data_IF_502776139734
#
_entry.id   IF_502776139734
#
_cell.length_a   1.000
_cell.length_b   1.000
_cell.length_c   1.000
_cell.angle_alpha   90.00
_cell.angle_beta   90.00
_cell.angle_gamma   90.00
#
_symmetry.space_group_name_H-M   'P 1'
#
loop_
_entity.id
_entity.type
_entity.pdbx_description
1 polymer ?
#
# COMPACT_ATOMS: atom_id res chain seq x y z
N UNK A 1 -12.68 -10.58 43.94
CA UNK A 1 -12.14 -10.08 42.82
C UNK A 1 -12.30 -8.60 42.31
N UNK A 2 -11.71 -7.66 42.65
CA UNK A 2 -11.89 -6.50 42.47
C UNK A 2 -10.81 -6.16 41.03
N UNK A 3 -11.93 -6.17 40.26
CA UNK A 3 -11.61 -5.50 38.77
C UNK A 3 -11.34 -3.89 39.02
N UNK A 4 -10.30 -3.48 39.14
CA UNK A 4 -9.77 -2.20 39.41
C UNK A 4 -10.51 -1.18 38.46
N UNK A 5 -11.44 -0.42 38.86
CA UNK A 5 -11.96 0.19 38.26
C UNK A 5 -11.43 1.74 38.11
N UNK A 6 -10.18 1.89 38.01
CA UNK A 6 -9.21 3.16 37.95
C UNK A 6 -8.32 2.83 36.70
N UNK A 7 -9.27 3.60 35.54
CA UNK A 7 -8.56 3.29 34.46
C UNK A 7 -7.74 4.47 33.97
N UNK A 8 -6.64 3.48 34.42
CA UNK A 8 -5.19 4.50 34.06
C UNK A 8 -5.15 4.33 32.65
N UNK A 9 -5.83 4.63 31.96
CA UNK A 9 -5.50 4.71 30.10
C UNK A 9 -4.10 5.02 30.33
N UNK A 10 -3.11 4.20 30.35
CA UNK A 10 -1.66 4.56 29.65
C UNK A 10 -2.05 4.87 28.09
N UNK A 11 -1.55 5.92 27.57
CA UNK A 11 -1.55 6.28 26.24
C UNK A 11 -0.93 5.24 24.97
N UNK A 12 -1.85 4.14 25.06
CA UNK A 12 -1.71 3.21 24.21
C UNK A 12 -2.38 3.86 22.12
N UNK A 13 -2.32 5.10 22.51
CA UNK A 13 -2.93 5.58 21.55
C UNK A 13 -2.34 5.10 19.71
N UNK A 14 -1.18 4.31 19.84
CA UNK A 14 -0.38 3.91 18.63
C UNK A 14 -0.64 2.20 18.46
N UNK A 15 -1.46 1.69 19.54
CA UNK A 15 -1.89 -0.29 19.92
C UNK A 15 -3.07 -0.20 19.64
N UNK A 16 -3.22 -1.46 19.23
CA UNK A 16 -5.07 -1.99 19.64
C UNK A 16 -4.27 -2.59 20.99
N UNK A 17 -4.70 -2.66 21.72
CA UNK A 17 -5.41 -3.33 22.92
C UNK A 17 -6.19 -4.21 23.07
N UNK A 18 -6.34 -5.85 23.39
CA UNK A 18 -7.06 -6.51 23.41
C UNK A 18 -7.49 -6.73 25.13
N UNK A 19 -8.16 -6.50 25.76
CA UNK A 19 -8.64 -6.89 27.54
C UNK A 19 -8.74 -8.24 27.45
N UNK A 20 -8.67 -9.39 27.83
CA UNK A 20 -9.10 -10.60 28.09
C UNK A 20 -9.25 -11.42 29.31
N UNK A 21 -10.49 -11.63 30.01
CA UNK A 21 -11.00 -12.49 30.95
C UNK A 21 -11.14 -13.74 30.82
N UNK A 22 -10.45 -14.58 30.77
CA UNK A 22 -10.24 -16.24 30.41
C UNK A 22 -10.59 -16.74 31.90
N UNK A 23 -11.52 -18.10 31.60
CA UNK A 23 -12.05 -18.93 32.38
C UNK A 23 -11.15 -20.21 32.05
N UNK A 24 -10.30 -20.64 33.03
CA UNK A 24 -9.57 -21.89 32.71
C UNK A 24 -10.83 -23.19 32.63
N UNK A 25 -10.89 -23.83 32.02
CA UNK A 25 -11.73 -25.21 31.16
C UNK A 25 -10.94 -26.22 30.73
N UNK A 26 -11.44 -27.41 30.82
CA UNK A 26 -10.82 -28.09 30.04
C UNK A 26 -10.29 -28.10 28.65
N UNK A 27 -11.70 -27.63 27.84
CA UNK A 27 -11.52 -27.40 26.90
C UNK A 27 -10.71 -25.82 25.80
N UNK A 28 -10.26 -25.57 27.52
CA UNK A 28 -9.26 -24.02 27.02
C UNK A 28 -8.17 -24.05 28.08
N UNK A 29 -7.00 -24.68 27.92
CA UNK A 29 -5.94 -25.02 28.76
C UNK A 29 -4.76 -24.11 28.70
N UNK A 30 -4.54 -23.58 27.24
CA UNK A 30 -3.35 -22.68 26.31
C UNK A 30 -3.56 -21.73 25.79
N UNK A 31 -2.92 -20.30 26.20
CA UNK A 31 -2.85 -19.27 25.36
C UNK A 31 -3.02 -19.33 23.82
N UNK A 32 -2.24 -20.38 23.63
CA UNK A 32 -1.41 -20.49 21.88
C UNK A 32 -2.54 -20.83 21.09
N UNK A 33 -3.85 -21.33 21.78
CA UNK A 33 -5.50 -21.68 21.04
C UNK A 33 -6.03 -20.66 20.84
N UNK A 34 -5.04 -19.34 21.47
CA UNK A 34 -6.31 -17.64 20.86
C UNK A 34 -5.97 -17.96 20.00
N UNK A 35 -7.23 -17.45 19.23
CA UNK A 35 -6.99 -16.89 17.68
C UNK A 35 -7.56 -15.54 17.78
N UNK A 36 -7.27 -14.41 17.53
CA UNK A 36 -8.00 -13.31 17.24
C UNK A 36 -7.73 -12.42 15.77
N UNK A 37 -9.63 -12.24 15.21
CA UNK A 37 -9.49 -12.13 14.47
C UNK A 37 -9.83 -10.03 13.91
N UNK A 38 -8.97 -9.48 13.10
CA UNK A 38 -8.84 -7.91 13.17
C UNK A 38 -9.89 -7.73 12.13
N UNK A 39 -10.67 -7.04 12.56
CA UNK A 39 -11.80 -6.66 11.50
C UNK A 39 -11.14 -5.61 10.68
N UNK A 40 -10.54 -4.80 11.22
CA UNK A 40 -10.02 -3.23 10.34
C UNK A 40 -8.37 -3.24 10.89
N UNK A 41 -7.70 -2.93 9.51
CA UNK A 41 -6.20 -2.47 9.90
C UNK A 41 -5.82 -1.17 10.55
N UNK A 42 -5.11 -0.59 10.94
CA UNK A 42 -4.39 0.77 10.96
C UNK A 42 -5.14 1.73 10.26
N UNK A 43 -5.55 2.50 10.65
CA UNK A 43 -5.83 4.26 9.62
C UNK A 43 -4.65 4.83 8.88
N UNK A 44 -5.09 4.69 7.86
CA UNK A 44 -3.82 5.80 7.00
C UNK A 44 -4.80 6.32 6.16
N UNK A 45 -3.71 7.31 5.55
CA UNK A 45 -4.56 8.44 4.74
C UNK A 45 -4.40 7.69 3.33
N UNK A 46 -6.10 7.99 3.01
CA UNK A 46 -6.72 6.87 1.76
C UNK A 46 -6.06 8.32 0.74
N UNK A 47 -5.82 8.04 -0.46
CA UNK A 47 -5.15 8.48 -1.87
C UNK A 47 -6.31 8.36 -2.90
N UNK A 48 -7.24 8.32 -2.75
CA UNK A 48 -8.09 7.93 -4.01
C UNK A 48 -9.01 8.97 -3.68
N UNK A 49 -9.05 9.91 -5.18
CA UNK A 49 -9.66 10.79 -5.23
C UNK A 49 -11.17 11.08 -5.10
N UNK A 50 -11.84 10.13 -4.96
CA UNK A 50 -13.54 9.77 -4.62
C UNK A 50 -13.71 9.64 -3.37
N UNK A 51 -13.67 9.89 -2.22
CA UNK A 51 -14.23 9.77 -1.10
C UNK A 51 -15.27 9.10 -0.86
N UNK A 52 -16.37 9.95 -1.50
CA UNK A 52 -17.69 9.20 -1.30
C UNK A 52 -18.52 7.87 -1.31
N UNK A 53 -17.41 6.95 -1.47
CA UNK A 53 -17.52 5.69 -1.28
C UNK A 53 -17.29 5.19 0.22
N UNK A 54 -16.62 6.04 1.08
CA UNK A 54 -16.10 5.68 2.40
C UNK A 54 -17.44 6.55 3.21
N UNK A 55 -18.22 6.01 3.88
CA UNK A 55 -19.48 6.90 4.51
C UNK A 55 -18.84 7.22 5.67
N UNK A 56 -17.35 8.09 5.98
CA UNK A 56 -16.95 9.23 7.18
C UNK A 56 -16.97 10.30 7.01
N UNK A 57 -18.38 10.69 6.77
CA UNK A 57 -18.56 12.30 7.03
C UNK A 57 -17.75 13.05 7.36
N UNK A 58 -17.11 12.51 8.48
CA UNK A 58 -16.51 13.10 9.82
C UNK A 58 -14.89 13.06 9.93
N UNK A 59 -14.50 12.61 9.14
CA UNK A 59 -12.95 12.39 9.00
C UNK A 59 -12.33 13.82 8.07
N UNK A 60 -11.92 15.02 8.35
CA UNK A 60 -11.51 15.65 7.60
C UNK A 60 -9.81 15.59 7.27
N UNK A 61 -9.66 14.64 7.77
CA UNK A 61 -8.27 13.96 7.32
C UNK A 61 -8.04 12.98 6.07
N UNK A 62 -9.08 12.74 5.79
CA UNK A 62 -9.08 11.50 4.54
C UNK A 62 -8.03 10.06 5.52
N UNK A 63 -8.53 10.21 6.78
CA UNK A 63 -7.55 8.78 7.32
C UNK A 63 -8.82 7.45 7.79
N UNK A 64 -8.52 6.32 7.26
CA UNK A 64 -9.04 5.20 7.73
C UNK A 64 -8.81 3.95 7.53
N UNK A 65 -9.67 2.83 7.38
CA UNK A 65 -8.70 1.67 7.47
C UNK A 65 -8.73 1.52 5.62
N UNK A 66 -7.61 1.18 4.94
CA UNK A 66 -7.66 0.97 3.77
C UNK A 66 -6.76 -0.75 3.42
N UNK A 67 -7.84 -1.01 2.28
CA UNK A 67 -7.33 -2.54 1.77
C UNK A 67 -6.42 -2.07 0.44
N UNK A 68 -6.11 -0.65 0.18
CA UNK A 68 -5.32 -0.65 -1.11
C UNK A 68 -3.37 -0.55 -0.91
N UNK A 69 -2.92 -1.58 -1.74
CA UNK A 69 -1.40 -1.12 -1.68
C UNK A 69 -1.23 -0.13 -1.86
N UNK A 70 -1.19 0.85 -2.26
CA UNK A 70 -0.88 2.52 -2.58
C UNK A 70 -0.90 3.41 -1.56
N UNK A 71 -2.35 2.86 -0.53
CA UNK A 71 -2.34 3.80 0.62
C UNK A 71 -1.38 3.02 1.73
N UNK A 72 -1.01 1.55 1.59
CA UNK A 72 -0.20 0.96 2.66
C UNK A 72 1.08 1.84 2.19
N UNK A 73 1.71 1.53 0.77
CA UNK A 73 3.07 2.20 0.58
C UNK A 73 3.33 3.31 1.02
N UNK A 74 2.28 4.23 0.73
CA UNK A 74 2.36 5.75 1.47
C UNK A 74 2.39 6.07 2.87
N UNK A 75 1.65 5.03 3.35
CA UNK A 75 1.82 5.24 5.12
C UNK A 75 3.30 4.71 5.66
N UNK A 76 4.29 3.58 4.86
CA UNK A 76 5.40 2.74 4.98
C UNK A 76 6.29 4.21 4.81
N UNK A 77 5.59 4.78 3.41
CA UNK A 77 6.93 6.44 3.18
C UNK A 77 6.94 7.20 4.20
N UNK A 78 5.80 7.63 4.37
CA UNK A 78 5.41 8.92 5.14
C UNK A 78 5.56 8.42 6.80
N UNK A 79 4.92 7.63 7.54
CA UNK A 79 4.51 7.19 8.82
C UNK A 79 6.47 7.40 9.43
N UNK A 80 6.62 8.36 10.26
CA UNK A 80 7.94 7.92 11.49
C UNK A 80 7.52 7.04 12.40
N UNK A 81 6.52 6.45 12.64
CA UNK A 81 7.33 5.78 13.77
C UNK A 81 7.57 3.89 13.13
N UNK A 82 6.59 3.90 12.33
CA UNK A 82 6.19 2.57 11.85
C UNK A 82 6.60 2.21 10.12
N UNK A 83 7.30 3.20 9.52
CA UNK A 83 7.91 3.41 8.53
C UNK A 83 9.28 4.36 8.04
N UNK A 84 9.59 4.83 7.03
CA UNK A 84 10.61 5.13 6.74
C UNK A 84 10.68 6.60 7.11
N UNK A 85 9.67 7.71 7.49
CA UNK A 85 9.41 8.70 7.05
C UNK A 85 10.12 9.75 8.21
N UNK A 86 10.47 9.39 9.58
CA UNK A 86 11.61 9.85 10.04
C UNK A 86 13.00 9.84 9.45
N UNK A 87 13.34 8.58 8.25
CA UNK A 87 14.76 8.59 8.06
C UNK A 87 14.91 9.61 6.50
N UNK A 88 13.36 9.45 5.62
CA UNK A 88 13.20 10.36 5.13
C UNK A 88 12.90 12.10 5.08
N UNK A 89 12.54 12.09 5.97
CA UNK A 89 12.30 13.61 6.82
C UNK A 89 10.63 13.97 6.27
N UNK A 90 9.66 12.78 6.23
CA UNK A 90 8.95 13.04 5.72
C UNK A 90 7.47 12.49 6.85
N UNK A 91 6.06 13.50 6.43
CA UNK A 91 4.92 12.79 6.87
C UNK A 91 3.59 12.99 6.21
N UNK A 92 3.10 12.43 6.39
CA UNK A 92 1.51 12.50 5.68
C UNK A 92 1.18 13.84 5.22
N UNK A 93 1.33 14.75 6.36
CA UNK A 93 1.14 15.68 5.49
C UNK A 93 1.79 16.75 5.09
N UNK A 94 3.25 16.55 4.43
CA UNK A 94 4.03 16.83 3.62
C UNK A 94 5.43 16.22 3.38
N UNK A 95 4.29 14.98 2.32
CA UNK A 95 5.42 13.96 1.81
C UNK A 95 6.27 14.56 0.14
N UNK A 96 6.97 15.35 0.68
CA UNK A 96 7.61 15.99 -0.35
C UNK A 96 8.77 15.42 -1.41
N UNK A 97 9.12 14.23 -0.63
CA UNK A 97 9.91 12.54 -1.84
C UNK A 97 8.97 11.90 -2.88
N UNK A 98 7.15 12.11 -2.63
CA UNK A 98 6.41 11.53 -3.06
C UNK A 98 6.00 11.89 -4.35
N UNK A 99 5.39 11.35 -5.15
CA UNK A 99 5.20 11.78 -6.91
C UNK A 99 2.86 11.51 -5.77
N UNK A 100 2.73 12.62 -5.46
CA UNK A 100 0.93 11.77 -5.42
C UNK A 100 0.12 11.92 -6.21
N UNK A 101 0.78 12.29 -7.41
CA UNK A 101 -0.30 12.38 -8.29
C UNK A 101 0.01 10.52 -8.93
N UNK A 102 1.08 9.64 -8.54
CA UNK A 102 1.30 8.85 -9.18
C UNK A 102 0.91 8.03 -8.51
N UNK A 103 0.61 7.99 -7.15
CA UNK A 103 -0.36 7.31 -5.90
C UNK A 103 -1.70 7.33 -6.14
N UNK A 104 -2.70 8.20 -6.36
CA UNK A 104 -3.55 8.68 -6.97
C UNK A 104 -4.30 7.95 -7.91
N UNK A 105 -3.04 7.67 -8.48
CA UNK A 105 -3.66 7.35 -10.48
C UNK A 105 -3.26 5.54 -9.50
N UNK A 106 -2.30 5.07 -9.10
CA UNK A 106 -2.02 3.90 -8.49
C UNK A 106 -3.53 3.22 -8.03
N UNK A 107 -4.23 4.54 -6.89
CA UNK A 107 -5.30 3.88 -6.19
C UNK A 107 -6.80 3.81 -6.80
N UNK A 108 -6.52 4.39 -7.55
CA UNK A 108 -7.51 4.64 -8.57
C UNK A 108 -7.85 3.54 -9.00
N UNK A 109 -6.67 2.75 -9.95
CA UNK A 109 -6.30 1.76 -10.79
C UNK A 109 -6.52 0.41 -9.57
N UNK A 110 -6.07 0.36 -8.64
CA UNK A 110 -6.28 -0.52 -8.10
C UNK A 110 -7.79 -1.20 -7.05
N UNK A 111 -8.26 0.22 -7.11
CA UNK A 111 -9.96 -0.26 -7.01
C UNK A 111 -10.72 0.14 -7.64
N UNK A 112 -10.16 -0.02 -9.14
CA UNK A 112 -11.47 0.06 -10.55
C UNK A 112 -11.64 -1.82 -10.58
N UNK A 113 -10.32 -2.28 -10.16
CA UNK A 113 -9.76 -3.96 -10.82
C UNK A 113 -9.90 -4.65 -9.32
N UNK A 114 -10.34 -4.45 -8.61
CA UNK A 114 -10.24 -4.94 -6.89
C UNK A 114 -9.18 -5.61 -6.49
N UNK A 115 -8.06 -5.03 -6.65
CA UNK A 115 -6.43 -5.57 -6.54
C UNK A 115 -6.42 -5.12 -4.93
N UNK A 116 -6.69 -6.11 -4.11
CA UNK A 116 -7.06 -5.47 -2.50
C UNK A 116 -5.97 -6.44 -1.67
N UNK A 117 -5.22 -5.38 -0.66
CA UNK A 117 -4.15 -6.01 -0.22
C UNK A 117 -4.54 -6.13 1.11
N UNK A 118 -4.62 -7.43 1.60
CA UNK A 118 -4.85 -7.50 3.26
C UNK A 118 -3.68 -8.40 3.55
N UNK A 119 -3.08 -8.20 4.95
CA UNK A 119 -2.39 -8.73 5.46
C UNK A 119 -1.89 -8.32 6.80
N UNK A 120 -0.66 -8.87 7.44
CA UNK A 120 -0.12 -8.12 8.24
C UNK A 120 1.52 -8.36 8.13
N UNK A 121 2.28 -7.26 8.44
CA UNK A 121 3.74 -6.88 8.16
C UNK A 121 4.10 -7.22 10.16
N UNK A 122 4.81 -8.58 10.30
CA UNK A 122 4.56 -9.02 11.86
C UNK A 122 6.86 -8.86 12.24
N UNK A 123 7.20 -8.99 10.83
CA UNK A 123 8.85 -9.01 11.17
C UNK A 123 9.25 -7.36 10.69
N UNK A 124 10.48 -7.10 11.13
CA UNK A 124 10.89 -5.75 10.24
C UNK A 124 11.11 -6.28 9.27
N UNK A 125 10.92 -4.85 8.17
CA UNK A 125 11.29 -4.66 7.01
C UNK A 125 11.91 -4.21 6.64
N UNK A 126 12.99 -4.17 5.37
CA UNK A 126 13.14 -2.95 4.54
C UNK A 126 12.48 -2.51 3.40
N UNK A 127 11.70 -0.94 3.80
CA UNK A 127 10.45 -0.38 3.56
C UNK A 127 10.81 -0.69 1.80
N UNK A 128 11.66 0.05 1.37
CA UNK A 128 11.81 -0.18 -0.31
C UNK A 128 12.01 -1.94 -0.84
N UNK A 129 12.70 -2.53 -0.27
CA UNK A 129 12.40 -3.80 -0.99
C UNK A 129 11.21 -4.84 -0.89
N UNK A 130 10.57 -4.07 0.23
CA UNK A 130 9.39 -4.84 0.86
C UNK A 130 7.82 -4.09 -0.20
N UNK A 131 8.33 -3.03 -0.60
CA UNK A 131 7.46 -2.54 -1.82
C UNK A 131 7.89 -2.90 -3.01
N UNK A 132 9.06 -3.35 -3.35
CA UNK A 132 9.76 -3.03 -4.69
C UNK A 132 9.49 -4.64 -4.86
N UNK A 133 9.05 -5.41 -4.06
CA UNK A 133 8.82 -7.28 -4.19
C UNK A 133 7.26 -7.71 -4.35
N UNK A 134 6.77 -6.59 -3.74
CA UNK A 134 4.88 -7.09 -3.24
C UNK A 134 4.48 -5.96 -4.53
N UNK A 135 4.82 -5.06 -5.37
CA UNK A 135 4.25 -4.39 -6.03
C UNK A 135 3.80 -4.59 -7.35
N UNK A 136 4.78 -5.69 -8.16
CA UNK A 136 4.10 -6.62 -8.58
C UNK A 136 3.31 -7.56 -8.10
N UNK A 137 2.85 -8.13 -7.52
CA UNK A 137 1.71 -8.80 -7.23
C UNK A 137 -0.15 -8.07 -7.44
N UNK A 138 0.39 -6.43 -7.35
CA UNK A 138 -0.83 -5.55 -7.56
C UNK A 138 -0.53 -4.96 -8.94
N UNK A 139 -0.23 -5.49 -9.55
CA UNK A 139 0.61 -5.27 -11.42
C UNK A 139 0.44 -3.55 -11.00
N UNK A 140 1.62 -3.02 -10.10
CA UNK A 140 2.14 -1.80 -9.82
C UNK A 140 3.64 -2.19 -9.93
N UNK A 141 3.78 -0.85 -10.27
CA UNK A 141 5.84 -1.00 -10.52
C UNK A 141 6.14 0.43 -9.46
N UNK A 142 7.06 -0.26 -8.45
CA UNK A 142 7.50 1.12 -7.67
C UNK A 142 8.49 1.47 -8.18
N UNK A 143 8.41 3.26 -8.49
CA UNK A 143 9.47 3.95 -9.57
C UNK A 143 10.32 4.75 -8.39
N UNK A 144 11.39 5.45 -8.89
CA UNK A 144 12.01 6.36 -8.77
C UNK A 144 12.14 7.47 -9.80
N UNK A 145 11.70 8.45 -9.88
CA UNK A 145 11.96 9.73 -10.73
C UNK A 145 11.70 10.87 -10.08
N UNK A 146 12.91 12.09 -10.89
CA UNK A 146 12.71 13.12 -10.46
C UNK A 146 13.46 13.07 -9.11
N UNK A 147 13.71 12.61 -8.46
CA UNK A 147 14.23 12.50 -6.89
C UNK A 147 12.61 12.12 -6.13
N UNK A 148 11.63 11.45 -6.83
CA UNK A 148 10.31 11.24 -5.38
C UNK A 148 10.20 9.89 -5.97
N UNK A 149 9.38 8.64 -4.92
CA UNK A 149 8.72 7.89 -5.62
C UNK A 149 7.78 7.78 -5.57
N UNK A 150 7.02 6.66 -6.81
CA UNK A 150 6.38 6.78 -7.43
C UNK A 150 5.61 5.39 -7.16
N UNK A 151 3.97 5.04 -7.50
CA UNK A 151 3.60 3.92 -8.17
C UNK A 151 3.14 4.06 -9.19
N UNK A 152 2.96 3.39 -10.06
CA UNK A 152 2.41 3.12 -11.55
C UNK A 152 1.75 2.01 -11.56
N UNK A 153 0.75 1.91 -12.39
CA UNK A 153 0.10 0.66 -12.93
C UNK A 153 1.27 0.16 -13.90
N UNK A 154 1.48 -0.76 -13.64
CA UNK A 154 2.04 -1.97 -14.91
C UNK A 154 1.92 -2.28 -15.89
N UNK A 155 -0.01 -1.75 -16.33
CA UNK A 155 -0.39 -2.78 -17.54
C UNK A 155 -1.68 -1.57 -18.06
N UNK A 156 -1.65 -1.13 -19.24
CA UNK A 156 -2.32 -0.41 -20.11
C UNK A 156 -3.58 0.31 -19.06
N UNK A 157 -3.92 1.06 -18.88
CA UNK A 157 -4.95 1.83 -18.06
C UNK A 157 -5.98 3.04 -18.50
N UNK A 158 -7.02 2.70 -18.68
CA UNK A 158 -7.81 4.22 -18.96
C UNK A 158 -7.86 5.24 -18.04
N UNK A 159 -7.58 6.40 -18.52
CA UNK A 159 -6.92 7.13 -17.27
C UNK A 159 -7.86 7.69 -16.71
N UNK A 160 -9.50 7.36 -17.14
CA UNK A 160 -10.57 7.94 -16.66
C UNK A 160 -11.28 7.02 -15.82
N UNK A 161 -10.79 5.92 -16.07
CA UNK A 161 -12.02 5.07 -15.03
C UNK A 161 -10.73 4.13 -13.90
N UNK A 162 -9.51 4.27 -14.51
CA UNK A 162 -8.48 2.86 -14.01
C UNK A 162 -8.71 1.83 -13.97
N UNK A 163 -9.55 1.67 -15.08
CA UNK A 163 -9.41 -0.09 -15.24
C UNK A 163 -8.76 -0.88 -16.60
N UNK A 164 -8.37 -1.51 -16.63
CA UNK A 164 -7.43 -2.63 -17.66
C UNK A 164 -7.76 -2.15 -18.64
N UNK A 165 -6.64 -1.70 -20.16
CA UNK A 165 -7.36 -1.12 -21.21
C UNK A 165 -6.77 -2.67 -21.66
N UNK A 166 -7.75 -3.02 -22.31
CA UNK A 166 -7.86 -3.84 -23.22
C UNK A 166 -7.85 -3.70 -24.36
N UNK A 167 -7.68 -2.16 -24.75
CA UNK A 167 -7.49 -1.75 -26.78
C UNK A 167 -6.20 -2.22 -26.81
N UNK A 168 -6.03 -2.63 -28.46
CA UNK A 168 -4.54 -2.38 -29.19
C UNK A 168 -3.83 -1.79 -28.59
N UNK A 169 -2.31 -2.03 -28.43
CA UNK A 169 -1.30 -1.46 -28.27
C UNK A 169 -0.77 -0.64 -29.35
N UNK A 170 -1.20 0.29 -29.19
CA UNK A 170 -0.84 1.25 -30.61
C UNK A 170 1.01 1.60 -30.50
N UNK A 171 1.75 0.89 -31.41
CA UNK A 171 2.50 1.19 -31.59
C UNK A 171 3.11 2.24 -32.42
N UNK A 172 4.20 3.32 -31.14
CA UNK A 172 4.50 4.33 -31.37
C UNK A 172 5.45 4.62 -32.72
N UNK A 173 6.42 3.56 -32.69
CA UNK A 173 7.21 3.34 -33.75
C UNK A 173 7.39 1.76 -34.51
N UNK A 174 7.64 1.42 -35.70
CA UNK A 174 7.97 0.29 -36.35
C UNK A 174 9.45 0.87 -36.82
N UNK A 175 10.43 -0.69 -36.74
CA UNK A 175 11.58 -0.66 -36.85
C UNK A 175 11.53 -1.45 -38.19
N UNK A 176 12.54 -1.05 -38.80
CA UNK A 176 12.66 -1.74 -40.47
C UNK A 176 13.86 -1.90 -40.97
N UNK A 177 14.49 -2.59 -41.75
CA UNK A 177 15.70 -2.47 -42.38
C UNK A 177 15.94 -1.12 -42.77
N UNK A 178 14.44 -0.02 -43.79
CA UNK A 178 15.16 1.22 -43.68
C UNK A 178 15.25 1.90 -42.76
N UNK A 179 14.92 2.05 -41.89
CA UNK A 179 14.86 3.23 -40.49
C UNK A 179 16.18 2.14 -39.49
N UNK A 180 16.82 1.31 -39.29
CA UNK A 180 17.70 1.20 -38.47
C UNK A 180 19.22 0.68 -39.46
N UNK A 181 19.86 1.03 -38.77
CA UNK A 181 21.41 0.98 -39.60
C UNK A 181 21.56 -0.64 -39.31
N UNK A 182 22.40 -0.98 -40.79
CA UNK A 182 22.86 -2.38 -40.85
C UNK A 182 23.33 -2.96 -39.30
N UNK A 183 23.46 -3.53 -38.63
CA UNK A 183 24.41 -4.37 -37.27
C UNK A 183 24.04 -3.12 -36.07
N UNK A 184 22.89 -2.35 -35.89
CA UNK A 184 22.84 -1.66 -34.69
C UNK A 184 21.72 -1.76 -34.05
N UNK A 185 20.77 -3.12 -34.04
CA UNK A 185 19.98 -3.65 -33.82
C UNK A 185 20.47 -4.95 -32.47
N UNK A 186 20.64 -4.41 -31.34
CA UNK A 186 20.76 -6.31 -30.77
C UNK A 186 19.38 -6.24 -29.83
N UNK A 187 19.09 -7.49 -29.56
CA UNK A 187 18.45 -8.05 -28.72
C UNK A 187 18.45 -8.86 -28.29
N UNK A 188 18.73 -8.67 -26.74
CA UNK A 188 19.00 -9.03 -25.36
C UNK A 188 17.75 -9.53 -24.03
N UNK A 189 17.32 -11.42 -24.39
CA UNK A 189 16.27 -11.48 -23.39
C UNK A 189 17.00 -11.74 -22.16
N UNK A 190 16.57 -11.36 -21.10
CA UNK A 190 16.66 -11.33 -19.91
C UNK A 190 16.16 -12.55 -19.03
N UNK A 191 16.86 -13.94 -18.97
CA UNK A 191 16.08 -14.66 -18.31
C UNK A 191 16.40 -14.07 -17.16
N UNK A 192 14.87 -14.51 -16.66
CA UNK A 192 14.81 -13.88 -15.03
C UNK A 192 14.64 -15.49 -14.44
N UNK A 193 16.20 -15.51 -13.19
CA UNK A 193 16.06 -16.43 -12.80
C UNK A 193 15.03 -16.53 -11.73
#
# INVERSE_FOLDING_TARGET
>A
NEISTNPIIPEYDKLTTCGLVLRSSRAFSRLDQLRVWLANGIPVRRLHPTLSSYEDSDNSTNEGPSNLFSDLVFYLLTNPTAGAGATLNMTPDSPNLIDTASFETASTFLRANNLFCNGAITDKVNVREFVASNAPNFLCNFVIKDGKFGLLPAVPTNPSTGEISLAPVQYAQIFNDGNILEDSFEFEYLNSE
#
